data_IF_046664034094
#
_entry.id   IF_046664034094
#
_cell.length_a   1.000
_cell.length_b   1.000
_cell.length_c   1.000
_cell.angle_alpha   90.00
_cell.angle_beta   90.00
_cell.angle_gamma   90.00
#
_symmetry.space_group_name_H-M   'P 1'
#
loop_
_entity.id
_entity.type
_entity.pdbx_description
1 polymer ?
#
# COMPACT_ATOMS: atom_id res chain seq x y z
N UNK A 1 -14.01 23.72 -14.65
CA UNK A 1 -14.20 23.23 -13.30
C UNK A 1 -14.10 22.01 -12.51
N UNK A 2 -13.47 22.76 -11.38
CA UNK A 2 -12.37 21.80 -10.09
C UNK A 2 -12.95 20.20 -10.09
N UNK A 3 -12.46 19.37 -10.43
CA UNK A 3 -13.22 18.05 -9.62
C UNK A 3 -12.94 18.32 -7.72
N UNK A 4 -14.48 17.37 -7.20
CA UNK A 4 -14.09 17.88 -6.19
C UNK A 4 -13.09 16.91 -5.24
N UNK A 5 -12.56 17.03 -4.57
CA UNK A 5 -11.66 16.29 -3.22
C UNK A 5 -12.52 15.18 -3.12
N UNK A 6 -11.56 14.04 -3.04
CA UNK A 6 -12.41 12.57 -2.72
C UNK A 6 -12.60 12.77 -1.27
N UNK A 7 -11.62 13.38 -0.67
CA UNK A 7 -12.14 13.22 0.85
C UNK A 7 -12.65 14.45 1.66
N UNK A 8 -12.58 15.65 1.42
CA UNK A 8 -13.47 16.71 1.48
C UNK A 8 -14.82 17.29 0.94
N UNK A 9 -14.43 17.17 -0.61
CA UNK A 9 -15.41 17.64 -1.55
C UNK A 9 -14.70 19.05 -1.88
N UNK A 10 -14.05 19.89 -1.26
CA UNK A 10 -13.58 21.05 -1.78
C UNK A 10 -12.93 21.33 -2.91
N UNK A 11 -13.07 21.96 -3.96
CA UNK A 11 -12.35 21.85 -4.83
C UNK A 11 -10.81 21.38 -4.78
N UNK A 12 -10.54 20.60 -6.10
CA UNK A 12 -8.98 19.45 -6.09
C UNK A 12 -8.58 20.50 -6.58
N UNK A 13 -6.60 20.47 -6.19
CA UNK A 13 -5.57 20.99 -6.95
C UNK A 13 -4.52 19.84 -7.69
N UNK A 14 -4.81 18.54 -7.27
CA UNK A 14 -4.24 17.61 -7.96
C UNK A 14 -5.08 16.28 -8.08
N UNK A 15 -4.78 15.99 -9.74
CA UNK A 15 -4.82 15.11 -9.84
C UNK A 15 -4.19 13.48 -10.03
N UNK A 16 -4.66 12.32 -9.40
CA UNK A 16 -4.01 11.17 -9.03
C UNK A 16 -4.23 9.64 -9.70
N UNK A 17 -3.59 9.27 -10.26
CA UNK A 17 -3.58 7.82 -10.84
C UNK A 17 -3.07 6.60 -10.46
N UNK A 18 -4.15 6.08 -9.85
CA UNK A 18 -3.53 4.76 -9.55
C UNK A 18 -4.24 3.08 -10.26
N UNK A 19 -3.53 2.39 -10.57
CA UNK A 19 -3.71 1.03 -10.66
C UNK A 19 -4.31 0.08 -9.64
N UNK A 20 -5.14 -0.46 -9.87
CA UNK A 20 -5.90 -1.46 -8.93
C UNK A 20 -5.45 -2.54 -8.85
N UNK A 21 -5.18 -2.94 -7.88
CA UNK A 21 -4.53 -4.19 -7.84
C UNK A 21 -5.44 -5.45 -7.21
N UNK A 22 -6.01 -6.09 -7.76
CA UNK A 22 -6.95 -7.09 -6.91
C UNK A 22 -5.87 -8.45 -6.18
N UNK A 23 -6.04 -8.82 -4.81
CA UNK A 23 -5.68 -10.07 -4.58
C UNK A 23 -7.10 -11.21 -4.24
N UNK A 24 -6.75 -12.01 -5.17
CA UNK A 24 -7.69 -13.52 -5.58
C UNK A 24 -7.59 -14.11 -4.26
N UNK A 25 -8.36 -15.01 -3.33
CA UNK A 25 -8.05 -16.19 -2.64
C UNK A 25 -8.25 -17.07 -3.72
N UNK A 26 -7.52 -18.12 -4.16
CA UNK A 26 -8.08 -19.23 -4.98
C UNK A 26 -8.12 -20.52 -3.89
N UNK A 27 -9.04 -20.82 -4.04
CA UNK A 27 -8.80 -22.26 -3.25
C UNK A 27 -8.89 -23.53 -3.85
N UNK A 28 -7.63 -24.22 -3.61
CA UNK A 28 -7.56 -25.56 -4.47
C UNK A 28 -7.26 -26.24 -3.40
N UNK A 29 -7.42 -27.99 -4.12
CA UNK A 29 -7.66 -29.25 -3.06
C UNK A 29 -6.22 -29.37 -1.85
N UNK A 30 -4.88 -28.67 -2.72
CA UNK A 30 -3.58 -28.07 -1.65
C UNK A 30 -3.43 -26.86 -0.98
N UNK A 31 -4.56 -26.04 -0.44
CA UNK A 31 -4.84 -25.15 -0.23
C UNK A 31 -4.99 -24.15 -0.45
N UNK A 32 -5.14 -22.82 0.49
CA UNK A 32 -5.73 -21.49 -0.77
C UNK A 32 -4.70 -20.57 -1.11
N UNK A 33 -4.55 -20.36 -2.17
CA UNK A 33 -3.46 -19.34 -2.69
C UNK A 33 -4.04 -18.22 -3.36
N UNK A 34 -2.94 -17.22 -2.79
CA UNK A 34 -3.49 -15.86 -3.31
C UNK A 34 -2.52 -15.41 -4.58
N UNK A 35 -3.81 -14.74 -5.66
CA UNK A 35 -2.94 -14.73 -6.86
C UNK A 35 -3.78 -13.05 -7.32
N UNK A 36 -2.61 -12.55 -7.42
CA UNK A 36 -2.88 -10.80 -8.10
C UNK A 36 -3.32 -10.77 -9.66
N UNK A 37 -4.33 -10.05 -9.30
CA UNK A 37 -4.89 -10.00 -10.56
C UNK A 37 -4.88 -8.25 -10.89
N UNK A 38 -4.33 -7.56 -12.09
CA UNK A 38 -4.46 -6.33 -12.14
C UNK A 38 -6.34 -5.97 -12.72
N UNK A 39 -7.01 -4.88 -12.39
CA UNK A 39 -8.09 -4.38 -11.89
C UNK A 39 -8.08 -2.85 -13.21
N UNK A 40 -8.97 -1.99 -12.46
CA UNK A 40 -9.02 -0.97 -13.84
C UNK A 40 -8.00 0.33 -13.12
N UNK A 41 -7.47 1.45 -14.21
CA UNK A 41 -7.13 2.33 -13.41
C UNK A 41 -8.27 3.55 -12.89
N UNK A 42 -8.10 3.71 -11.44
CA UNK A 42 -8.59 4.82 -10.73
C UNK A 42 -8.39 6.35 -11.19
N UNK A 43 -8.78 6.85 -11.38
CA UNK A 43 -8.71 8.61 -11.24
C UNK A 43 -9.11 9.33 -10.10
N UNK A 44 -8.77 9.71 -9.44
CA UNK A 44 -9.09 10.55 -8.25
C UNK A 44 -8.71 11.94 -7.97
N UNK A 45 -9.29 13.46 -7.49
CA UNK A 45 -9.33 14.29 -6.83
C UNK A 45 -8.22 14.28 -6.04
N UNK A 46 -7.45 14.88 -4.88
CA UNK A 46 -7.00 15.77 -3.74
C UNK A 46 -7.27 16.91 -3.46
N UNK A 47 -7.12 17.83 -2.30
CA UNK A 47 -6.57 19.02 -2.45
C UNK A 47 -5.69 18.93 -1.78
N UNK A 48 -4.74 20.38 -1.52
CA UNK A 48 -3.25 20.80 -1.21
C UNK A 48 -3.83 20.49 0.54
N UNK A 49 -4.98 21.06 0.99
CA UNK A 49 -5.27 21.04 2.45
C UNK A 49 -4.85 19.63 2.96
N UNK A 50 -6.10 18.27 2.78
CA UNK A 50 -6.22 17.22 2.70
C UNK A 50 -4.49 16.53 2.61
N UNK A 51 -3.64 16.81 1.64
CA UNK A 51 -2.43 16.38 1.80
C UNK A 51 -1.50 16.67 2.40
N UNK A 52 -1.45 18.30 2.47
CA UNK A 52 -0.33 18.91 4.20
C UNK A 52 -1.25 18.03 5.03
N UNK A 53 -2.20 18.05 5.46
CA UNK A 53 -3.14 17.36 6.66
C UNK A 53 -1.84 15.74 6.91
N UNK A 54 -2.07 15.02 5.76
CA UNK A 54 -1.79 13.98 5.25
C UNK A 54 -0.57 13.44 5.88
N UNK A 55 0.62 14.93 5.24
CA UNK A 55 1.69 14.68 4.96
C UNK A 55 2.31 15.17 6.89
N UNK A 56 1.59 16.15 7.43
CA UNK A 56 1.98 16.45 8.67
C UNK A 56 1.88 15.07 9.77
N UNK A 57 0.40 14.29 9.79
CA UNK A 57 0.45 13.21 10.41
C UNK A 57 1.30 11.97 9.94
N UNK A 58 1.74 11.70 8.69
CA UNK A 58 2.76 10.99 8.32
C UNK A 58 4.00 11.21 9.02
N UNK A 59 4.53 12.60 8.76
CA UNK A 59 6.04 12.56 9.80
C UNK A 59 5.75 12.86 10.98
N UNK A 60 4.62 12.53 11.86
CA UNK A 60 4.22 12.37 12.92
C UNK A 60 4.07 10.87 13.39
N UNK A 61 5.44 10.21 13.92
CA UNK A 61 5.40 8.90 14.18
C UNK A 61 4.53 8.63 15.46
N UNK A 62 4.24 9.32 16.19
CA UNK A 62 3.41 8.65 17.53
C UNK A 62 1.95 8.38 16.88
N UNK A 63 1.70 9.42 16.33
CA UNK A 63 0.22 9.65 15.71
C UNK A 63 -0.22 8.43 14.41
N UNK A 64 0.79 8.12 13.89
CA UNK A 64 0.85 6.87 12.78
C UNK A 64 0.38 5.87 13.29
N UNK A 65 1.54 5.05 14.45
CA UNK A 65 1.80 3.87 15.36
C UNK A 65 0.50 3.93 16.21
N UNK A 66 -0.12 5.15 16.90
CA UNK A 66 -1.00 4.66 18.03
C UNK A 66 -1.99 3.80 17.68
N UNK A 67 -2.43 3.41 16.99
CA UNK A 67 -3.77 2.74 16.77
C UNK A 67 -2.89 1.13 16.34
N UNK A 68 -1.90 0.83 15.96
CA UNK A 68 -1.18 -0.18 16.08
C UNK A 68 -0.50 -0.75 17.41
N UNK A 69 0.08 0.44 18.02
CA UNK A 69 0.42 0.19 19.49
C UNK A 69 -0.58 -0.10 20.34
N UNK A 70 -2.08 0.22 20.03
CA UNK A 70 -2.48 -0.26 20.98
C UNK A 70 -3.69 -1.99 20.78
N UNK A 71 -3.33 -2.11 19.30
CA UNK A 71 -3.88 -3.46 19.31
C UNK A 71 -3.02 -4.66 19.90
N UNK A 72 -1.61 -4.72 19.18
CA UNK A 72 -0.42 -5.44 19.95
C UNK A 72 -0.06 -5.09 21.34
N UNK A 73 -0.13 -3.88 21.55
CA UNK A 73 -0.40 -3.66 23.24
C UNK A 73 -1.48 -4.50 24.09
N UNK A 74 -2.77 -4.74 23.81
CA UNK A 74 -3.45 -5.25 24.02
C UNK A 74 -3.26 -6.91 23.82
N UNK A 75 -2.83 -7.54 22.94
CA UNK A 75 -2.18 -8.72 22.87
C UNK A 75 -0.83 -8.87 23.74
N UNK A 76 -0.09 -7.91 24.00
CA UNK A 76 1.19 -8.04 24.77
C UNK A 76 0.01 -8.16 26.19
N UNK A 77 -0.42 -7.51 26.54
CA UNK A 77 -0.90 -7.01 28.03
C UNK A 77 -1.98 -8.77 27.84
N UNK A 78 -3.12 -9.05 27.17
CA UNK A 78 -3.34 -10.50 27.30
C UNK A 78 -2.63 -11.88 27.32
N UNK A 79 -1.90 -11.99 26.93
CA UNK A 79 -0.42 -12.46 26.82
C UNK A 79 0.22 -12.81 28.20
N UNK A 80 0.30 -11.83 29.13
CA UNK A 80 0.93 -11.45 30.12
C UNK A 80 0.04 -11.91 31.35
N UNK A 81 -1.12 -11.76 31.22
CA UNK A 81 -2.38 -12.07 32.17
C UNK A 81 -2.49 -13.44 32.19
N UNK A 82 -2.98 -14.25 30.91
CA UNK A 82 -3.09 -15.49 30.63
C UNK A 82 -1.54 -16.80 31.18
N UNK A 83 -0.47 -15.75 30.93
CA UNK A 83 0.93 -16.75 31.14
C UNK A 83 1.14 -16.19 33.45
N UNK A 84 0.50 -15.59 33.87
CA UNK A 84 0.56 -15.22 35.00
C UNK A 84 -0.73 -16.47 35.97
N UNK A 85 -1.84 -16.06 35.30
CA UNK A 85 -2.79 -16.93 35.82
C UNK A 85 -2.35 -18.67 35.63
N UNK A 86 -1.84 -18.78 34.70
CA UNK A 86 -1.40 -19.99 34.27
C UNK A 86 -0.35 -20.55 35.57
N UNK A 87 0.85 -19.66 35.66
CA UNK A 87 1.76 -20.00 36.68
C UNK A 87 1.43 -19.94 38.54
N UNK A 88 -0.09 -19.06 38.37
CA UNK A 88 -0.38 -18.82 40.20
C UNK A 88 -1.66 -20.18 39.97
N UNK A 89 -2.22 -20.73 38.88
CA UNK A 89 -3.26 -21.54 39.50
C UNK A 89 -2.35 -23.10 39.16
N UNK A 90 -1.21 -23.14 38.68
CA UNK A 90 -0.59 -24.24 38.73
C UNK A 90 -0.92 -25.54 37.68
N UNK A 91 -1.62 -24.78 36.86
CA UNK A 91 -2.59 -25.12 35.14
C UNK A 91 -1.49 -25.91 34.79
N UNK A 92 -1.83 -26.82 33.94
CA UNK A 92 -1.71 -27.68 33.12
C UNK A 92 -0.39 -26.45 31.70
N UNK A 93 0.85 -26.90 32.33
CA UNK A 93 1.78 -25.96 31.19
C UNK A 93 1.53 -26.03 29.50
N UNK A 94 0.41 -26.60 29.13
CA UNK A 94 0.14 -26.58 27.86
C UNK A 94 -0.71 -25.01 27.58
N UNK A 95 -0.94 -24.30 28.88
CA UNK A 95 -1.54 -22.45 28.27
C UNK A 95 -0.44 -21.65 28.46
N UNK A 96 0.83 -22.39 28.95
CA UNK A 96 1.76 -21.27 29.08
C UNK A 96 2.76 -21.20 27.95
N UNK A 97 2.29 -21.77 26.56
CA UNK A 97 3.24 -21.58 25.52
C UNK A 97 2.33 -20.76 24.76
N UNK A 98 0.73 -20.54 24.38
CA UNK A 98 0.05 -19.59 23.48
C UNK A 98 0.38 -18.44 24.18
N UNK A 99 0.24 -17.99 25.64
CA UNK A 99 0.98 -16.72 26.83
C UNK A 99 2.00 -16.78 26.17
N UNK A 100 2.74 -17.19 26.35
CA UNK A 100 4.53 -16.61 25.99
C UNK A 100 4.25 -16.35 24.50
N UNK A 101 3.55 -17.18 23.66
CA UNK A 101 3.73 -16.66 22.07
C UNK A 101 3.03 -15.37 22.32
N UNK A 102 1.84 -14.50 22.74
CA UNK A 102 1.35 -13.46 22.43
C UNK A 102 1.96 -12.57 23.35
N UNK A 103 2.75 -13.25 24.18
CA UNK A 103 3.70 -11.46 24.47
C UNK A 103 4.60 -11.46 23.70
N UNK A 104 5.58 -12.40 23.23
CA UNK A 104 6.37 -12.10 22.10
C UNK A 104 5.87 -11.55 20.27
N UNK A 105 5.08 -12.42 20.34
CA UNK A 105 3.90 -11.18 19.17
C UNK A 105 3.81 -9.67 19.48
N UNK A 106 3.24 -9.39 20.77
CA UNK A 106 3.07 -8.14 21.28
C UNK A 106 4.31 -7.21 20.98
N UNK A 107 5.53 -7.77 21.48
CA UNK A 107 6.53 -7.22 21.71
C UNK A 107 7.05 -6.94 19.95
N UNK A 108 6.78 -8.00 19.57
CA UNK A 108 7.87 -7.70 18.14
C UNK A 108 7.13 -6.76 17.23
N UNK A 109 5.67 -6.94 17.25
CA UNK A 109 4.88 -5.98 16.47
C UNK A 109 4.82 -4.68 16.38
N UNK A 110 4.44 -4.80 18.12
CA UNK A 110 4.81 -3.36 18.26
C UNK A 110 6.49 -2.56 18.11
N UNK A 111 7.14 -3.46 18.09
CA UNK A 111 8.55 -2.46 17.54
C UNK A 111 8.54 -2.68 16.07
N UNK A 112 8.46 -3.48 15.19
CA UNK A 112 7.98 -3.82 13.75
C UNK A 112 6.87 -2.69 13.65
N UNK A 113 6.04 -2.21 14.32
CA UNK A 113 5.23 -0.74 13.92
C UNK A 113 5.78 0.69 14.32
N UNK A 114 6.78 0.73 15.40
CA UNK A 114 7.33 2.22 15.36
C UNK A 114 8.38 1.79 14.48
N UNK A 115 9.24 1.10 13.71
CA UNK A 115 10.34 0.87 12.97
C UNK A 115 9.82 1.24 11.79
N UNK A 116 8.84 1.17 11.28
CA UNK A 116 7.94 1.18 9.68
C UNK A 116 7.60 2.85 9.97
N UNK A 117 7.34 3.25 11.15
CA UNK A 117 6.93 4.32 11.09
C UNK A 117 7.65 5.62 11.02
N UNK A 118 9.45 4.97 11.59
CA UNK A 118 10.19 5.57 11.48
C UNK A 118 10.80 5.94 10.15
N UNK A 119 10.97 4.59 9.68
CA UNK A 119 11.16 4.78 8.41
C UNK A 119 11.02 5.38 7.34
N UNK A 120 9.26 5.28 7.59
CA UNK A 120 8.70 6.33 6.47
C UNK A 120 8.79 7.73 6.65
N UNK A 121 8.85 8.22 7.88
CA UNK A 121 8.92 9.13 8.26
C UNK A 121 10.52 10.14 7.63
N UNK A 122 11.11 9.53 7.97
CA UNK A 122 12.79 10.12 7.93
C UNK A 122 12.38 9.95 6.28
N UNK A 123 12.56 9.15 5.63
CA UNK A 123 12.36 8.85 3.95
C UNK A 123 11.07 9.90 3.77
N UNK A 124 9.99 10.31 4.12
CA UNK A 124 9.33 11.51 3.44
C UNK A 124 9.78 13.30 4.34
N UNK A 125 10.72 13.13 4.89
CA UNK A 125 11.81 14.04 5.77
C UNK A 125 12.60 14.22 4.69
N UNK A 126 13.61 12.79 4.19
CA UNK A 126 14.34 13.27 3.48
C UNK A 126 14.32 13.47 1.89
N UNK A 127 12.85 13.44 1.44
CA UNK A 127 12.38 13.95 0.38
C UNK A 127 11.99 15.27 -0.16
N UNK A 128 12.35 15.80 -1.12
CA UNK A 128 11.82 17.03 -1.77
C UNK A 128 10.14 17.33 -0.90
N UNK A 129 9.97 18.73 -0.53
CA UNK A 129 8.64 18.87 -0.59
C UNK A 129 7.42 18.50 -1.77
N UNK A 130 8.01 18.68 -2.71
CA UNK A 130 6.89 18.36 -3.50
C UNK A 130 6.44 16.70 -3.88
N UNK A 131 7.53 15.91 -3.32
CA UNK A 131 7.26 14.37 -3.52
C UNK A 131 6.77 14.18 -2.13
N UNK A 132 7.41 14.92 -1.33
CA UNK A 132 6.12 14.17 -0.40
C UNK A 132 5.06 14.64 0.04
N UNK A 133 4.53 15.77 -0.73
CA UNK A 133 3.21 16.19 -0.64
C UNK A 133 2.48 15.17 -1.64
N UNK A 134 3.08 15.08 -2.78
CA UNK A 134 2.37 13.77 -4.05
C UNK A 134 2.44 12.88 -3.15
N UNK A 135 3.20 12.20 -2.51
CA UNK A 135 2.67 10.91 -2.07
C UNK A 135 2.13 10.76 -0.62
N UNK A 136 1.54 12.34 0.02
CA UNK A 136 0.84 12.14 1.11
C UNK A 136 -0.76 12.24 0.29
N UNK A 137 -0.59 12.98 -0.72
CA UNK A 137 -2.04 13.12 -1.86
C UNK A 137 -2.16 11.60 -2.11
N UNK A 138 -1.72 11.32 -2.37
CA UNK A 138 -1.55 9.49 -2.77
C UNK A 138 -2.15 8.83 -1.69
N UNK A 139 -1.63 8.74 -0.37
CA UNK A 139 -1.90 7.97 1.00
C UNK A 139 -3.38 8.73 1.11
N UNK A 140 -3.83 10.18 0.87
CA UNK A 140 -5.21 10.63 1.40
C UNK A 140 -5.90 10.02 0.21
N UNK A 141 -5.62 9.67 -0.98
CA UNK A 141 -6.51 8.77 -2.13
C UNK A 141 -6.76 7.59 -2.19
N UNK A 142 -5.42 6.47 -1.32
CA UNK A 142 -5.66 5.16 -1.25
C UNK A 142 -6.32 5.06 0.45
N UNK A 143 -6.35 6.00 1.10
CA UNK A 143 -7.26 5.93 2.08
C UNK A 143 -9.13 6.34 2.33
N UNK A 144 -9.31 6.50 0.80
CA UNK A 144 -10.47 7.02 0.78
C UNK A 144 -11.14 6.39 -0.23
N UNK A 145 -10.20 5.46 -1.12
CA UNK A 145 -11.02 4.43 -1.50
C UNK A 145 -11.12 3.12 -1.25
N UNK A 146 -12.34 2.16 -1.47
CA UNK A 146 -12.70 0.56 -1.19
C UNK A 146 -11.45 0.30 -0.81
N UNK A 147 -11.01 -0.68 0.43
CA UNK A 147 -9.49 -1.54 0.59
C UNK A 147 -10.41 -3.28 0.31
N UNK A 148 -11.51 -3.49 -0.33
CA UNK A 148 -12.36 -4.35 -0.52
C UNK A 148 -13.12 -4.65 -1.37
N UNK A 149 -13.40 -5.68 -2.21
CA UNK A 149 -14.68 -5.81 -2.78
C UNK A 149 -14.94 -7.47 -3.00
N UNK A 150 -16.00 -7.37 -2.09
CA UNK A 150 -16.74 -8.49 -1.85
C UNK A 150 -15.16 -9.64 -1.14
N UNK A 151 -14.86 -10.62 -1.38
CA UNK A 151 -14.00 -11.56 -1.20
C UNK A 151 -12.15 -11.23 -1.03
N UNK A 152 -12.20 -9.89 -2.58
CA UNK A 152 -11.43 -9.50 -3.11
C UNK A 152 -10.25 -8.51 -1.93
N UNK A 153 -9.12 -8.48 -1.81
CA UNK A 153 -8.68 -7.69 -1.50
C UNK A 153 -7.91 -6.12 -1.77
N UNK A 154 -8.29 -4.90 -1.94
CA UNK A 154 -7.70 -4.03 -3.28
C UNK A 154 -6.72 -3.23 -2.81
N UNK A 155 -5.82 -3.41 -3.44
CA UNK A 155 -4.45 -2.30 -3.36
C UNK A 155 -4.47 -1.59 -4.89
N UNK A 156 -3.53 -0.53 -4.20
CA UNK A 156 -3.42 0.72 -5.21
C UNK A 156 -2.55 1.07 -5.96
N UNK A 157 -1.60 1.01 -6.90
CA UNK A 157 -0.22 1.28 -7.43
C UNK A 157 -0.24 2.80 -8.08
N UNK A 158 0.36 3.57 -7.39
CA UNK A 158 1.03 5.02 -7.95
C UNK A 158 1.27 4.79 -9.61
N UNK A 159 0.21 5.57 -10.60
CA UNK A 159 0.79 5.70 -11.61
C UNK A 159 1.56 6.66 -11.97
N UNK A 160 3.01 6.64 -11.71
CA UNK A 160 4.01 7.75 -11.85
C UNK A 160 5.59 7.31 -12.27
N UNK A 161 6.12 8.13 -13.16
CA UNK A 161 7.55 7.65 -13.54
C UNK A 161 8.20 7.04 -12.97
N UNK A 162 8.63 7.52 -11.27
CA UNK A 162 9.31 6.94 -10.92
C UNK A 162 9.06 5.17 -10.54
N UNK A 163 8.02 5.20 -9.90
CA UNK A 163 7.14 3.96 -10.06
C UNK A 163 7.44 3.17 -11.18
N UNK A 164 7.47 3.59 -12.45
CA UNK A 164 7.27 2.48 -13.68
C UNK A 164 8.80 2.23 -13.96
N UNK A 165 9.66 3.30 -13.51
CA UNK A 165 11.37 3.34 -13.71
C UNK A 165 11.72 2.44 -12.76
N UNK A 166 10.83 2.19 -11.13
CA UNK A 166 11.68 1.35 -9.85
C UNK A 166 11.26 -0.09 -10.85
N UNK A 167 10.32 -0.38 -11.44
CA UNK A 167 10.08 -1.87 -11.71
C UNK A 167 10.37 -2.38 -13.20
N UNK A 168 11.42 -2.16 -13.80
CA UNK A 168 12.16 -2.80 -14.89
C UNK A 168 11.78 -4.24 -15.07
N UNK A 169 11.10 -4.74 -13.91
CA UNK A 169 11.12 -6.06 -14.16
C UNK A 169 9.58 -6.68 -14.32
N UNK A 170 9.06 -5.45 -13.86
CA UNK A 170 7.62 -5.48 -13.75
C UNK A 170 6.54 -5.28 -14.70
N UNK A 171 7.63 -4.05 -15.45
CA UNK A 171 7.34 -3.28 -16.80
C UNK A 171 6.30 -4.23 -17.95
N UNK A 172 7.16 -5.10 -18.27
CA UNK A 172 6.80 -6.00 -19.01
C UNK A 172 5.18 -6.96 -18.75
N UNK A 173 5.05 -6.84 -17.45
CA UNK A 173 3.59 -7.12 -16.82
C UNK A 173 2.89 -5.77 -17.13
N UNK A 174 3.33 -4.62 -17.27
CA UNK A 174 2.60 -3.57 -16.66
C UNK A 174 2.02 -2.88 -18.62
N UNK A 175 2.78 -3.31 -19.23
CA UNK A 175 3.47 -3.21 -21.10
C UNK A 175 2.10 -3.86 -21.09
N UNK A 176 1.88 -5.72 -21.08
CA UNK A 176 0.95 -6.65 -21.32
C UNK A 176 -0.84 -6.00 -20.68
N UNK A 177 -0.47 -5.47 -19.81
CA UNK A 177 -1.94 -4.69 -19.84
C UNK A 177 -2.74 -3.62 -19.30
N UNK A 178 -1.81 -2.85 -19.61
CA UNK A 178 -1.91 -1.23 -19.72
C UNK A 178 -0.83 -0.69 -21.24
N UNK A 179 -0.82 -1.32 -22.56
CA UNK A 179 -0.04 -1.14 -23.35
C UNK A 179 0.49 0.62 -23.90
N UNK A 180 -1.15 1.56 -23.72
CA UNK A 180 -0.88 2.47 -24.36
C UNK A 180 0.02 3.77 -22.93
N UNK A 181 -0.59 3.13 -21.83
CA UNK A 181 0.13 3.89 -20.35
C UNK A 181 1.63 3.55 -20.36
N UNK A 182 2.01 2.23 -20.31
CA UNK A 182 3.07 2.13 -20.32
C UNK A 182 4.27 1.96 -21.53
N UNK A 183 3.59 2.08 -22.94
CA UNK A 183 4.36 2.83 -24.12
C UNK A 183 4.76 4.21 -23.91
N UNK A 184 3.43 5.32 -23.32
CA UNK A 184 4.01 6.30 -22.87
C UNK A 184 5.05 6.50 -22.65
N UNK A 185 5.11 6.12 -21.47
CA UNK A 185 5.93 6.20 -20.34
C UNK A 185 7.51 5.99 -20.72
N UNK A 186 7.29 4.71 -21.47
CA UNK A 186 8.82 4.38 -21.87
C UNK A 186 9.11 5.00 -23.20
N UNK A 187 8.27 5.89 -24.01
CA UNK A 187 8.12 6.66 -24.75
C UNK A 187 9.12 8.25 -24.06
N UNK A 188 8.04 8.56 -23.24
CA UNK A 188 9.24 9.55 -22.24
C UNK A 188 10.56 9.37 -21.55
N UNK A 189 10.56 8.23 -20.97
CA UNK A 189 11.75 7.63 -20.48
C UNK A 189 13.12 7.54 -21.43
N UNK A 190 12.61 7.39 -23.22
CA UNK A 190 13.42 7.29 -23.93
C UNK A 190 13.62 8.88 -24.72
N UNK A 191 13.19 9.34 -24.62
CA UNK A 191 13.15 10.66 -25.26
C UNK A 191 12.61 10.76 -26.51
N UNK A 192 11.57 9.43 -26.78
CA UNK A 192 11.16 9.22 -28.01
C UNK A 192 9.61 10.41 -28.31
N UNK A 193 9.30 11.07 -29.34
CA UNK A 193 8.66 11.69 -29.62
C UNK A 193 7.39 10.66 -30.20
N UNK A 194 5.90 11.20 -29.90
CA UNK A 194 5.11 10.17 -29.88
C UNK A 194 4.33 10.26 -31.32
N UNK A 195 5.48 10.51 -32.14
CA UNK A 195 5.28 10.62 -33.75
C UNK A 195 5.82 9.39 -34.55
N UNK A 196 6.58 8.94 -33.71
CA UNK A 196 7.81 7.45 -34.41
C UNK A 196 7.17 6.14 -33.63
N UNK A 197 6.40 5.84 -34.83
CA UNK A 197 5.69 4.36 -34.66
C UNK A 197 6.61 3.25 -34.17
N UNK A 198 6.31 2.59 -33.40
CA UNK A 198 7.17 1.19 -33.14
C UNK A 198 6.97 0.43 -33.94
N UNK A 199 8.32 -0.72 -34.43
CA UNK A 199 7.93 -1.22 -35.72
C UNK A 199 6.92 -2.20 -34.72
N UNK A 200 6.04 -2.69 -35.37
CA UNK A 200 5.11 -3.64 -35.59
C UNK A 200 6.00 -5.17 -35.46
N UNK A 201 5.99 -5.55 -34.25
CA UNK A 201 6.69 -7.23 -33.77
C UNK A 201 5.31 -7.98 -34.72
N UNK A 202 5.64 -8.35 -35.86
CA UNK A 202 5.12 -9.94 -35.89
C UNK A 202 4.46 -10.76 -34.74
N UNK A 203 3.59 -10.96 -34.87
CA UNK A 203 2.81 -11.81 -33.58
C UNK A 203 3.69 -13.22 -34.18
N UNK A 204 4.49 -14.09 -33.05
CA UNK A 204 4.77 -15.54 -33.56
C UNK A 204 3.01 -16.26 -34.55
N UNK A 205 2.91 -16.50 -35.08
CA UNK A 205 1.70 -17.51 -35.55
C UNK A 205 1.78 -19.06 -34.44
N UNK A 206 1.20 -18.98 -33.66
CA UNK A 206 0.58 -20.46 -32.72
C UNK A 206 0.06 -21.31 -34.03
N UNK A 207 0.84 -22.10 -34.68
CA UNK A 207 0.29 -23.54 -35.07
C UNK A 207 -0.23 -24.66 -33.81
#
# INVERSE_FOLDING_TARGET
MSEPCIRCGEPASRELRALQVRTLPIRSLAGEKRVQALGEEVTAHVCEACAAKQLSFLKDVRGAVRKKVLIFGGVLAGGIIITALTLLLNRERILLMPGIGAVVCGVLGIAEAIQKAREKAAALRAMPEAEAMEEAAFDVMVSSLPSKNGSDDLTYIPINEKTLARKNGDLMILYRLLPEIAKQAWNRMHGISDEEKPPEQDEPAID
#
